data_IF_347815903209
#
_entry.id   IF_347815903209
#
_cell.length_a   1.000
_cell.length_b   1.000
_cell.length_c   1.000
_cell.angle_alpha   90.00
_cell.angle_beta   90.00
_cell.angle_gamma   90.00
#
_symmetry.space_group_name_H-M   'P 1'
#
loop_
_entity.id
_entity.type
_entity.pdbx_description
1 polymer ?
#
# COMPACT_ATOMS: atom_id res chain seq x y z
N UNK A 1 18.73 20.67 -12.83
CA UNK A 1 17.31 21.30 -13.06
C UNK A 1 16.85 20.56 -12.86
N UNK A 2 16.08 21.08 -11.24
CA UNK A 2 14.59 20.90 -10.24
C UNK A 2 13.38 21.54 -11.47
N UNK A 3 13.22 20.69 -12.23
CA UNK A 3 11.72 21.14 -13.08
C UNK A 3 10.83 20.64 -11.90
N UNK A 4 10.43 21.54 -10.79
CA UNK A 4 9.01 21.00 -10.45
C UNK A 4 7.93 21.33 -11.52
N UNK A 5 7.51 20.25 -12.21
CA UNK A 5 6.51 19.78 -12.84
C UNK A 5 5.29 19.87 -11.98
N UNK A 6 4.49 20.99 -11.81
CA UNK A 6 3.08 20.71 -11.14
C UNK A 6 2.68 19.82 -11.68
N UNK A 7 2.39 18.38 -10.72
CA UNK A 7 1.44 17.70 -11.23
C UNK A 7 -0.01 18.06 -11.76
N UNK A 8 -0.54 17.24 -12.48
CA UNK A 8 -2.28 18.19 -13.33
C UNK A 8 -1.80 19.09 -13.81
N UNK A 9 -0.79 19.92 -14.08
CA UNK A 9 -0.90 21.50 -15.10
C UNK A 9 -1.62 20.99 -16.72
N UNK A 10 -1.70 19.65 -17.20
CA UNK A 10 -2.64 19.47 -18.04
C UNK A 10 -4.00 19.32 -18.33
N UNK A 11 -4.42 19.24 -17.22
CA UNK A 11 -5.76 19.02 -16.81
C UNK A 11 -6.71 20.61 -16.46
N UNK A 12 -8.14 21.14 -17.51
CA UNK A 12 -8.37 21.98 -17.08
C UNK A 12 -8.78 22.16 -15.70
N UNK A 13 -8.92 23.37 -15.34
CA UNK A 13 -9.00 23.45 -13.96
C UNK A 13 -10.56 24.48 -13.73
N UNK A 14 -10.83 23.99 -12.66
CA UNK A 14 -12.51 24.78 -12.42
C UNK A 14 -12.10 25.26 -10.78
N UNK A 15 -12.90 26.17 -10.26
CA UNK A 15 -13.29 26.57 -8.90
C UNK A 15 -14.18 25.38 -8.48
N UNK A 16 -13.91 25.56 -6.74
CA UNK A 16 -14.91 24.65 -5.71
C UNK A 16 -16.38 25.35 -6.28
N UNK A 17 -16.64 26.48 -6.16
CA UNK A 17 -18.06 27.40 -6.87
C UNK A 17 -18.60 27.12 -8.18
N UNK A 18 -17.83 26.80 -8.85
CA UNK A 18 -18.34 26.47 -10.32
C UNK A 18 -19.02 25.07 -10.24
N UNK A 19 -17.86 23.61 -9.26
CA UNK A 19 -18.28 23.02 -8.97
C UNK A 19 -19.90 22.39 -8.22
N UNK A 20 -19.73 23.30 -7.25
CA UNK A 20 -21.11 23.90 -6.70
C UNK A 20 -22.45 24.37 -7.86
N UNK A 21 -22.28 25.10 -8.53
CA UNK A 21 -23.11 25.40 -9.27
C UNK A 21 -23.58 24.76 -10.24
N UNK A 22 -22.46 23.89 -11.02
CA UNK A 22 -22.64 22.89 -12.19
C UNK A 22 -22.64 21.44 -11.89
N UNK A 23 -22.44 20.81 -10.85
CA UNK A 23 -21.91 19.60 -10.53
C UNK A 23 -22.22 18.44 -11.38
N UNK A 24 -23.58 18.47 -11.77
CA UNK A 24 -24.20 17.33 -12.68
C UNK A 24 -23.64 17.43 -14.47
N UNK A 25 -23.24 18.85 -14.90
CA UNK A 25 -22.55 18.69 -16.25
C UNK A 25 -21.26 18.80 -15.73
N UNK A 26 -20.10 19.36 -14.95
CA UNK A 26 -19.35 18.64 -14.15
C UNK A 26 -18.68 17.32 -14.39
N UNK A 27 -19.86 16.29 -13.98
CA UNK A 27 -20.27 14.93 -13.51
C UNK A 27 -19.54 14.39 -14.83
N UNK A 28 -20.28 14.41 -15.66
CA UNK A 28 -21.03 13.93 -16.94
C UNK A 28 -19.84 14.40 -17.99
N UNK A 29 -19.07 15.04 -17.79
CA UNK A 29 -17.48 15.64 -18.28
C UNK A 29 -16.26 14.84 -17.91
N UNK A 30 -16.33 14.43 -16.37
CA UNK A 30 -15.41 13.52 -15.63
C UNK A 30 -15.87 12.22 -16.29
N UNK A 31 -17.06 11.53 -15.99
CA UNK A 31 -17.53 10.11 -16.24
C UNK A 31 -18.01 9.93 -17.72
N UNK A 32 -18.37 10.73 -18.26
CA UNK A 32 -18.87 9.99 -20.09
C UNK A 32 -17.59 10.34 -20.93
N UNK A 33 -17.07 11.45 -20.87
CA UNK A 33 -16.24 11.85 -21.48
C UNK A 33 -14.65 11.90 -21.39
N UNK A 34 -14.93 10.98 -19.94
CA UNK A 34 -13.33 10.58 -19.08
C UNK A 34 -12.58 11.82 -19.34
N UNK A 35 -12.65 13.19 -18.67
CA UNK A 35 -12.62 14.19 -18.94
C UNK A 35 -11.69 14.63 -17.50
N UNK A 36 -10.12 14.41 -16.47
CA UNK A 36 -9.98 14.66 -15.20
C UNK A 36 -10.16 16.31 -15.20
N UNK A 37 -10.69 16.54 -14.34
CA UNK A 37 -10.76 17.80 -13.80
C UNK A 37 -9.91 18.56 -12.44
N UNK A 38 -9.26 19.35 -12.59
CA UNK A 38 -7.93 19.96 -11.56
C UNK A 38 -9.33 20.92 -10.58
N UNK A 39 -10.03 20.63 -9.55
CA UNK A 39 -10.07 21.13 -8.58
C UNK A 39 -9.45 22.37 -7.52
N UNK A 40 -9.35 23.90 -8.05
CA UNK A 40 -8.95 24.77 -7.13
C UNK A 40 -10.27 25.04 -5.95
N UNK A 41 -9.42 24.86 -4.68
CA UNK A 41 -10.01 25.66 -3.78
C UNK A 41 -9.45 26.75 -3.11
N UNK A 42 -10.57 27.62 -2.70
CA UNK A 42 -10.53 29.10 -1.77
C UNK A 42 -9.42 29.21 -1.03
N UNK A 43 -8.89 27.91 -0.19
CA UNK A 43 -7.91 27.64 0.77
C UNK A 43 -6.50 27.41 -0.07
N UNK A 44 -6.46 27.62 -1.64
CA UNK A 44 -5.34 27.57 -2.65
C UNK A 44 -4.91 25.72 -2.56
N UNK A 45 -5.42 25.18 -1.93
CA UNK A 45 -5.73 23.23 -2.13
C UNK A 45 -6.26 23.27 -4.06
N UNK A 46 -5.78 22.24 -3.74
CA UNK A 46 -6.04 21.40 -5.64
C UNK A 46 -6.65 19.97 -5.01
N UNK A 47 -7.41 19.43 -5.91
CA UNK A 47 -7.81 18.30 -6.31
C UNK A 47 -7.83 17.77 -7.81
N UNK A 48 -7.46 16.47 -7.67
CA UNK A 48 -7.93 15.87 -9.34
C UNK A 48 -9.35 14.92 -8.70
N UNK A 49 -10.08 15.58 -9.52
CA UNK A 49 -11.64 14.72 -10.31
C UNK A 49 -11.26 14.14 -11.47
N UNK A 50 -11.54 12.81 -11.28
CA UNK A 50 -10.91 11.74 -12.67
C UNK A 50 -12.31 10.46 -12.12
N UNK A 51 -12.64 10.15 -13.19
CA UNK A 51 -13.40 8.58 -13.29
C UNK A 51 -12.58 7.67 -12.42
N UNK A 52 -13.47 6.91 -11.96
CA UNK A 52 -12.44 5.53 -11.44
C UNK A 52 -12.08 4.46 -12.20
N UNK A 53 -12.73 4.65 -13.06
CA UNK A 53 -12.37 3.23 -14.02
C UNK A 53 -10.59 4.03 -14.94
N UNK A 54 -10.30 5.41 -14.79
CA UNK A 54 -9.02 5.19 -15.39
C UNK A 54 -7.85 4.14 -14.50
N UNK A 55 -8.35 4.09 -13.08
CA UNK A 55 -7.35 3.10 -12.31
C UNK A 55 -7.62 1.69 -11.85
N UNK A 56 -8.85 1.39 -13.57
CA UNK A 56 -9.24 0.07 -13.37
C UNK A 56 -7.59 -0.74 -13.91
N UNK A 57 -6.73 -0.18 -14.55
CA UNK A 57 -5.56 -0.78 -15.34
C UNK A 57 -4.55 -1.28 -13.70
N UNK A 58 -5.04 -0.48 -12.66
CA UNK A 58 -3.86 -0.92 -11.40
C UNK A 58 -5.28 -1.29 -10.25
N UNK A 59 -6.45 -1.59 -10.94
CA UNK A 59 -7.60 -2.17 -9.73
C UNK A 59 -7.56 -3.61 -10.34
N UNK A 60 -7.21 -3.60 -11.42
CA UNK A 60 -7.39 -5.08 -12.21
C UNK A 60 -6.56 -6.35 -11.94
N UNK A 61 -6.82 -7.30 -11.56
CA UNK A 61 -6.99 -8.49 -11.04
C UNK A 61 -5.72 -8.71 -12.46
N UNK A 62 -5.84 -8.74 -13.56
CA UNK A 62 -4.91 -9.40 -14.58
C UNK A 62 -3.92 -8.76 -15.09
N UNK A 63 -4.06 -7.26 -14.77
CA UNK A 63 -2.90 -6.54 -14.93
C UNK A 63 -1.75 -6.89 -13.86
N UNK A 64 -1.86 -7.75 -12.24
CA UNK A 64 -1.25 -8.20 -11.51
C UNK A 64 -0.43 -9.66 -12.10
N UNK A 65 -1.15 -10.35 -12.85
CA UNK A 65 -0.68 -11.54 -13.26
C UNK A 65 0.01 -11.00 -14.47
N UNK A 66 0.26 -10.41 -15.40
CA UNK A 66 1.08 -9.49 -15.81
C UNK A 66 2.45 -9.69 -15.49
N UNK A 67 2.19 -8.37 -14.82
CA UNK A 67 3.04 -7.95 -13.62
C UNK A 67 4.17 -9.12 -13.73
N UNK A 68 3.35 -10.54 -12.45
CA UNK A 68 3.93 -11.75 -12.17
C UNK A 68 4.26 -12.34 -13.44
N UNK A 69 4.06 -12.39 -14.34
CA UNK A 69 4.02 -13.50 -15.28
C UNK A 69 5.69 -12.44 -16.14
N UNK A 70 5.52 -11.33 -16.42
CA UNK A 70 6.97 -10.42 -16.60
C UNK A 70 7.53 -11.16 -15.84
N UNK A 71 7.78 -10.92 -14.39
CA UNK A 71 8.95 -11.08 -13.12
C UNK A 71 9.52 -12.47 -13.40
N UNK A 72 8.60 -13.54 -13.68
CA UNK A 72 9.03 -15.10 -13.55
C UNK A 72 9.55 -14.82 -15.15
N UNK A 73 9.42 -14.42 -15.93
CA UNK A 73 10.45 -14.23 -17.76
C UNK A 73 11.37 -13.62 -17.19
N UNK A 74 11.67 -12.47 -16.18
CA UNK A 74 12.72 -11.91 -16.26
C UNK A 74 13.67 -12.94 -15.84
N UNK A 75 13.65 -13.43 -14.72
CA UNK A 75 14.29 -14.20 -13.84
C UNK A 75 14.97 -15.00 -14.28
N UNK A 76 16.40 -15.10 -13.88
CA UNK A 76 17.71 -16.03 -14.93
C UNK A 76 18.22 -15.87 -16.27
N UNK A 77 17.42 -14.26 -16.69
CA UNK A 77 17.79 -14.06 -18.23
C UNK A 77 18.87 -12.60 -18.21
N UNK A 78 20.08 -12.69 -18.30
CA UNK A 78 21.35 -11.47 -18.74
C UNK A 78 20.62 -10.64 -19.80
N UNK A 79 19.84 -9.91 -19.57
CA UNK A 79 19.29 -9.23 -21.00
C UNK A 79 18.95 -7.87 -19.77
N UNK A 80 18.35 -6.86 -19.94
CA UNK A 80 18.03 -5.65 -19.84
C UNK A 80 16.47 -5.86 -18.70
N UNK A 81 15.90 -7.07 -19.21
CA UNK A 81 14.00 -7.09 -18.89
C UNK A 81 14.10 -7.66 -17.11
N UNK A 82 15.31 -7.97 -16.55
CA UNK A 82 15.33 -7.95 -15.18
C UNK A 82 15.50 -6.40 -14.25
N UNK A 83 15.55 -5.51 -14.89
CA UNK A 83 16.24 -4.24 -14.29
C UNK A 83 14.69 -3.62 -14.93
N UNK A 84 14.14 -3.41 -16.13
CA UNK A 84 13.01 -3.01 -16.33
C UNK A 84 12.15 -3.39 -15.60
N UNK A 85 11.44 -4.69 -15.14
CA UNK A 85 10.68 -5.40 -14.88
C UNK A 85 10.67 -4.92 -12.92
N UNK A 86 11.74 -5.08 -12.63
CA UNK A 86 12.01 -5.29 -10.80
C UNK A 86 12.11 -3.72 -10.91
N UNK A 87 12.75 -2.41 -11.44
CA UNK A 87 12.96 -1.23 -11.49
C UNK A 87 11.19 -0.44 -11.75
N UNK A 88 10.04 -1.03 -12.63
CA UNK A 88 8.58 -0.99 -12.52
C UNK A 88 8.22 -1.31 -11.45
N UNK A 89 8.30 -3.04 -10.48
CA UNK A 89 7.48 -3.14 -9.34
C UNK A 89 7.98 -1.94 -8.03
N UNK A 90 9.19 -2.17 -7.97
CA UNK A 90 9.61 -1.40 -7.10
C UNK A 90 9.84 0.54 -6.53
N UNK A 91 8.85 0.63 -8.24
CA UNK A 91 8.79 2.18 -8.01
C UNK A 91 7.04 2.45 -7.67
N UNK A 92 6.20 1.03 -7.93
CA UNK A 92 4.79 0.95 -7.94
C UNK A 92 4.39 0.23 -6.58
N UNK A 93 5.29 -0.24 -6.02
CA UNK A 93 4.69 -1.24 -4.51
C UNK A 93 3.48 -0.63 -3.76
N UNK A 94 3.52 0.51 -3.33
CA UNK A 94 2.57 0.86 -3.00
C UNK A 94 1.12 0.75 -3.17
N UNK A 95 1.26 1.15 -4.63
CA UNK A 95 -0.25 0.75 -5.83
C UNK A 95 -0.30 -0.52 -6.09
N UNK A 96 0.09 -1.81 -5.22
CA UNK A 96 -0.05 -3.20 -5.38
C UNK A 96 -0.19 -4.02 -4.45
N UNK A 97 -1.83 -5.03 -4.68
CA UNK A 97 -2.36 -5.02 -3.69
C UNK A 97 -1.36 -6.14 -2.39
N UNK A 98 -1.83 -6.70 -1.22
CA UNK A 98 -1.20 -6.80 -0.50
C UNK A 98 -0.69 -8.65 -0.65
N UNK A 99 -1.88 -9.52 -1.96
CA UNK A 99 -1.91 -10.93 -2.51
C UNK A 99 -0.70 -10.34 -3.25
N UNK A 100 -0.34 -9.92 -4.45
CA UNK A 100 0.55 -9.68 -5.11
C UNK A 100 1.89 -9.46 -4.55
N UNK A 101 1.93 -8.43 -3.61
CA UNK A 101 3.51 -8.17 -2.53
C UNK A 101 3.72 -10.02 -2.27
N UNK A 102 3.02 -10.39 -1.50
CA UNK A 102 3.18 -11.78 -0.77
C UNK A 102 3.78 -12.20 -1.88
N UNK A 103 2.43 -13.03 -3.06
CA UNK A 103 2.99 -13.90 -4.25
C UNK A 103 4.80 -13.38 -4.90
N UNK A 104 4.86 -12.23 -5.18
CA UNK A 104 5.96 -11.43 -5.66
C UNK A 104 7.28 -12.21 -5.13
N UNK A 105 7.13 -11.84 -3.58
CA UNK A 105 8.44 -12.06 -2.74
C UNK A 105 8.39 -13.57 -2.52
N UNK A 106 7.36 -14.30 -2.71
CA UNK A 106 7.37 -15.49 -2.42
C UNK A 106 8.00 -16.46 -3.83
N UNK A 107 8.10 -15.76 -4.94
CA UNK A 107 8.07 -16.39 -6.46
C UNK A 107 9.98 -15.77 -6.36
N UNK A 108 10.15 -14.78 -5.98
CA UNK A 108 11.79 -14.39 -5.98
C UNK A 108 12.61 -15.05 -4.53
N UNK A 109 12.08 -15.37 -3.11
CA UNK A 109 12.64 -16.12 -2.69
C UNK A 109 13.24 -17.90 -3.33
N UNK A 110 12.00 -18.29 -3.29
CA UNK A 110 11.86 -19.89 -4.33
C UNK A 110 13.22 -19.76 -5.59
N UNK A 111 13.04 -18.90 -6.33
CA UNK A 111 13.70 -18.40 -7.57
C UNK A 111 15.32 -18.18 -6.88
N UNK A 112 15.15 -17.96 -5.84
CA UNK A 112 16.94 -17.37 -4.99
C UNK A 112 17.57 -18.70 -4.39
N UNK A 113 16.72 -19.18 -3.71
CA UNK A 113 16.99 -20.62 -3.25
C UNK A 113 17.37 -21.76 -4.07
N UNK A 114 16.47 -21.68 -4.83
CA UNK A 114 16.50 -22.75 -6.11
C UNK A 114 17.66 -22.59 -7.27
N UNK A 115 17.94 -21.44 -7.83
CA UNK A 115 18.78 -20.66 -8.81
C UNK A 115 19.50 -19.50 -8.82
N UNK A 116 19.96 -19.54 -7.80
CA UNK A 116 21.32 -18.52 -6.92
C UNK A 116 22.89 -18.07 -7.98
N UNK A 117 22.70 -19.80 -8.26
CA UNK A 117 24.36 -19.38 -9.13
C UNK A 117 23.91 -19.21 -10.06
N UNK A 118 22.58 -19.28 -10.90
CA UNK A 118 22.84 -19.35 -12.44
C UNK A 118 22.07 -17.95 -12.42
N UNK A 119 21.37 -17.24 -11.78
CA UNK A 119 20.71 -15.92 -11.74
C UNK A 119 22.25 -14.75 -12.07
N UNK A 120 21.68 -14.20 -13.16
CA UNK A 120 22.97 -13.25 -13.05
C UNK A 120 23.19 -11.87 -12.45
N UNK A 121 22.11 -11.42 -11.92
CA UNK A 121 21.54 -10.50 -11.23
C UNK A 121 21.39 -10.47 -10.07
N UNK A 122 21.57 -11.07 -8.75
CA UNK A 122 20.79 -12.02 -7.92
C UNK A 122 20.83 -10.67 -6.96
N UNK A 123 21.93 -9.83 -6.68
CA UNK A 123 21.18 -8.52 -6.02
C UNK A 123 20.52 -7.53 -6.29
N UNK A 124 19.81 -7.65 -7.62
CA UNK A 124 18.20 -6.94 -7.65
C UNK A 124 17.35 -7.50 -7.65
N UNK A 125 17.44 -9.32 -7.33
CA UNK A 125 16.32 -9.28 -6.72
C UNK A 125 16.22 -9.34 -5.50
N UNK A 126 17.27 -9.83 -4.72
CA UNK A 126 17.13 -9.37 -3.23
C UNK A 126 16.85 -8.04 -3.08
N UNK A 127 17.09 -6.84 -3.63
CA UNK A 127 16.92 -5.22 -3.45
C UNK A 127 15.41 -4.95 -3.86
N UNK A 128 14.92 -5.76 -4.56
CA UNK A 128 13.13 -6.01 -4.82
C UNK A 128 12.50 -6.56 -3.80
N UNK A 129 12.96 -7.91 -3.16
CA UNK A 129 12.66 -8.70 -2.46
C UNK A 129 12.39 -7.90 -1.07
N UNK A 130 13.75 -7.40 -0.65
CA UNK A 130 13.42 -6.23 0.53
C UNK A 130 12.58 -5.07 0.86
N UNK A 131 12.39 -4.62 -0.79
CA UNK A 131 11.68 -3.48 -0.91
C UNK A 131 10.12 -3.94 -0.41
N UNK A 132 9.43 -5.36 -1.36
CA UNK A 132 8.46 -5.69 -1.37
C UNK A 132 8.33 -6.23 0.17
N UNK A 133 9.05 -6.77 0.73
CA UNK A 133 8.71 -7.15 2.60
C UNK A 133 8.68 -5.89 3.42
N UNK A 134 9.52 -4.69 3.03
CA UNK A 134 9.46 -3.38 3.46
C UNK A 134 7.99 -2.78 3.40
N UNK A 135 7.41 -2.96 2.26
CA UNK A 135 5.76 -2.27 2.28
C UNK A 135 5.01 -3.11 2.76
N UNK A 136 5.25 -4.69 2.89
CA UNK A 136 4.50 -5.38 3.48
C UNK A 136 4.40 -5.33 5.24
N UNK A 137 5.54 -5.03 5.57
CA UNK A 137 5.95 -4.65 7.33
C UNK A 137 5.22 -3.47 7.77
N UNK A 138 5.44 -2.59 6.92
CA UNK A 138 4.54 -1.02 6.77
C UNK A 138 3.45 -1.05 6.63
N UNK A 139 2.43 -2.09 6.07
CA UNK A 139 0.99 -1.75 5.89
C UNK A 139 0.36 -2.89 7.09
N UNK A 140 0.99 -3.67 7.50
CA UNK A 140 0.80 -4.62 8.68
C UNK A 140 0.75 -3.31 9.92
N UNK A 141 1.83 -2.69 10.42
CA UNK A 141 1.67 -1.70 11.25
C UNK A 141 0.77 -0.26 10.70
N UNK A 142 0.96 -0.20 9.49
CA UNK A 142 -0.38 0.37 9.41
C UNK A 142 -2.03 0.09 9.98
N UNK A 143 -2.33 -0.89 9.65
CA UNK A 143 -3.37 -1.91 10.07
C UNK A 143 -3.69 -2.10 12.04
N UNK A 144 -2.24 -2.48 12.18
CA UNK A 144 -2.22 -2.70 13.67
C UNK A 144 -2.41 -1.39 13.86
N UNK A 145 -2.36 0.35 13.92
CA UNK A 145 -2.17 1.63 14.10
C UNK A 145 -3.98 1.80 14.02
N UNK A 146 -4.58 1.44 13.52
CA UNK A 146 -6.30 1.98 13.41
C UNK A 146 -6.36 1.47 14.94
N UNK A 147 -7.27 2.98 15.18
CA UNK A 147 -8.09 3.19 16.37
C UNK A 147 -8.41 1.81 16.78
N UNK A 148 -8.50 1.49 17.88
CA UNK A 148 -9.40 0.49 18.26
C UNK A 148 -10.09 0.87 19.65
N UNK A 149 -11.48 0.62 20.41
CA UNK A 149 -11.75 0.89 21.35
C UNK A 149 -12.51 0.38 22.56
N UNK A 150 -11.83 0.96 23.39
CA UNK A 150 -11.75 0.05 24.77
C UNK A 150 -13.23 -0.70 25.37
N UNK A 151 -12.91 -1.81 25.02
CA UNK A 151 -14.28 -2.86 25.20
C UNK A 151 -14.90 -2.36 26.15
N UNK A 152 -14.58 -1.83 27.63
CA UNK A 152 -14.76 -1.09 28.96
C UNK A 152 -15.80 -0.12 28.69
N UNK A 153 -15.58 0.78 28.03
CA UNK A 153 -15.78 1.93 28.11
C UNK A 153 -15.68 2.99 26.26
N UNK A 154 -15.70 2.15 25.52
CA UNK A 154 -15.41 2.96 24.07
C UNK A 154 -14.66 4.04 23.87
N UNK A 155 -13.96 4.62 24.73
CA UNK A 155 -13.18 5.09 23.99
C UNK A 155 -11.92 4.70 23.60
N UNK A 156 -11.24 5.79 22.40
CA UNK A 156 -9.89 5.24 21.97
C UNK A 156 -8.54 4.69 23.18
N UNK A 157 -8.71 3.29 22.46
CA UNK A 157 -6.65 3.28 23.21
C UNK A 157 -5.58 3.59 22.30
N UNK A 158 -5.01 4.12 23.26
CA UNK A 158 -3.45 4.76 23.08
C UNK A 158 -2.58 3.41 22.59
N UNK A 159 -1.81 3.23 21.60
CA UNK A 159 -0.80 2.27 20.99
C UNK A 159 0.17 2.63 22.00
N UNK A 160 0.85 1.67 23.03
CA UNK A 160 2.27 1.72 23.44
C UNK A 160 3.16 1.55 23.31
N UNK A 161 2.76 -0.03 22.60
CA UNK A 161 3.90 -0.66 22.14
C UNK A 161 3.52 -1.81 20.62
N UNK A 162 4.30 -1.78 20.03
CA UNK A 162 4.21 -2.49 18.16
C UNK A 162 5.37 -3.53 18.32
N UNK A 163 5.37 -4.84 18.79
CA UNK A 163 6.47 -5.88 18.84
C UNK A 163 6.61 -7.03 17.71
N UNK A 164 7.29 -7.29 17.18
CA UNK A 164 7.45 -8.40 16.27
C UNK A 164 7.36 -9.83 17.52
N UNK A 165 6.36 -10.61 16.99
CA UNK A 165 5.80 -11.70 17.62
C UNK A 165 7.04 -12.80 17.28
N UNK A 166 7.57 -13.38 18.04
CA UNK A 166 8.57 -14.58 18.22
C UNK A 166 7.91 -15.52 17.89
N UNK A 167 6.31 -16.02 17.99
CA UNK A 167 6.03 -17.11 17.73
C UNK A 167 5.58 -17.24 16.26
N UNK A 168 4.88 -16.21 15.53
CA UNK A 168 4.60 -15.84 13.96
C UNK A 168 5.68 -14.80 13.46
N UNK A 169 6.74 -15.33 12.71
CA UNK A 169 7.05 -14.98 11.58
C UNK A 169 6.34 -13.92 10.51
N UNK A 170 6.73 -12.44 10.93
CA UNK A 170 6.14 -11.23 10.13
C UNK A 170 4.60 -11.03 11.16
N UNK A 171 4.50 -11.39 12.14
CA UNK A 171 3.31 -10.96 12.71
C UNK A 171 3.84 -10.14 14.17
N UNK A 172 2.54 -9.24 14.34
CA UNK A 172 3.51 -8.46 15.44
C UNK A 172 2.05 -8.12 16.80
N UNK A 173 3.06 -8.19 17.85
CA UNK A 173 2.44 -7.58 19.10
C UNK A 173 1.63 -6.69 19.60
N UNK A 174 0.69 -6.14 20.13
CA UNK A 174 0.23 -4.70 20.18
C UNK A 174 0.01 -4.56 21.37
N UNK A 175 0.59 -3.55 22.13
CA UNK A 175 -0.16 -3.42 23.58
C UNK A 175 -0.68 -1.53 23.36
N UNK A 176 -1.67 -1.41 23.85
CA UNK A 176 -2.09 -0.47 24.31
C UNK A 176 -3.12 -0.23 25.17
N UNK A 177 -3.25 1.40 25.72
CA UNK A 177 -3.67 1.65 27.14
C UNK A 177 -4.89 2.42 27.03
N UNK A 178 -5.87 2.26 27.71
CA UNK A 178 -7.07 2.76 27.49
C UNK A 178 -7.11 4.03 28.95
N UNK A 179 -6.80 5.67 28.88
CA UNK A 179 -6.67 6.20 30.01
C UNK A 179 -7.75 6.47 30.47
N UNK A 180 -8.96 5.89 29.89
CA UNK A 180 -10.40 5.81 30.84
C UNK A 180 -10.46 5.00 32.12
N UNK A 181 -10.02 3.77 31.44
CA UNK A 181 -10.23 2.85 32.27
C UNK A 181 -9.07 2.22 33.05
N UNK A 182 -8.24 2.84 33.16
CA UNK A 182 -6.28 2.89 33.41
C UNK A 182 -6.16 1.19 33.15
N UNK A 183 -6.40 0.75 31.80
CA UNK A 183 -6.51 -0.62 31.41
C UNK A 183 -5.83 -0.87 30.39
N UNK A 184 -4.69 -1.72 30.56
CA UNK A 184 -3.74 -2.48 29.20
C UNK A 184 -4.52 -3.23 28.14
N UNK A 185 -4.07 -3.59 27.17
CA UNK A 185 -5.02 -4.37 26.26
C UNK A 185 -3.89 -5.01 25.35
N UNK A 186 -4.35 -6.24 24.81
CA UNK A 186 -2.93 -6.98 24.12
C UNK A 186 -3.92 -7.47 22.78
N UNK A 187 -3.48 -7.42 21.77
CA UNK A 187 -3.97 -8.08 20.49
C UNK A 187 -3.03 -8.77 19.77
N UNK A 188 -2.86 -9.20 18.74
CA UNK A 188 -2.09 -9.64 17.66
C UNK A 188 -2.31 -9.52 16.55
N UNK A 189 -1.92 -9.14 15.70
CA UNK A 189 -1.52 -9.07 14.21
C UNK A 189 -0.61 -9.73 13.43
N UNK A 190 -0.89 -10.73 12.20
CA UNK A 190 -0.86 -11.62 11.78
C UNK A 190 -0.48 -10.91 10.58
N UNK A 191 0.68 -11.49 9.73
CA UNK A 191 1.47 -11.53 8.71
C UNK A 191 0.45 -10.78 7.38
N UNK A 192 -0.90 -11.05 7.41
CA UNK A 192 -1.48 -11.02 6.65
C UNK A 192 -2.36 -10.10 6.57
N UNK A 193 -2.43 -9.67 8.10
CA UNK A 193 -2.85 -8.44 8.49
C UNK A 193 -4.10 -8.62 9.49
N UNK A 194 -4.77 -10.13 9.50
CA UNK A 194 -5.45 -10.10 10.14
C UNK A 194 -5.23 -10.16 11.68
N UNK A 195 -6.31 -9.74 12.36
CA UNK A 195 -6.31 -8.92 13.75
C UNK A 195 -6.71 -10.36 14.78
N UNK A 196 -6.29 -11.05 16.05
CA UNK A 196 -6.90 -11.63 17.09
C UNK A 196 -7.96 -10.24 17.56
N UNK A 197 -8.57 -11.33 18.79
CA UNK A 197 -9.42 -10.62 19.85
C UNK A 197 -8.79 -9.72 20.84
N UNK A 198 -9.00 -8.86 21.27
CA UNK A 198 -8.44 -7.87 22.54
C UNK A 198 -8.56 -8.63 23.12
N UNK A 199 -7.50 -8.56 24.06
CA UNK A 199 -7.27 -9.45 25.52
C UNK A 199 -6.95 -8.26 26.50
N UNK A 200 -7.38 -8.61 27.59
CA UNK A 200 -7.03 -7.45 28.93
C UNK A 200 -5.25 -7.84 29.03
N UNK A 201 -4.53 -6.99 28.80
CA UNK A 201 -3.55 -6.96 29.25
C UNK A 201 -2.64 -6.99 30.99
N UNK A 202 -2.80 -7.79 31.45
CA UNK A 202 -2.42 -7.64 33.10
C UNK A 202 -0.59 -7.66 33.02
N UNK A 203 0.43 -7.09 33.27
CA UNK A 203 1.42 -6.36 33.89
C UNK A 203 1.91 -7.46 35.08
N UNK A 204 2.34 -8.38 34.68
CA UNK A 204 3.22 -9.19 36.01
C UNK A 204 3.99 -9.08 36.35
#
# INVERSE_FOLDING_TARGET
MNYEVNPFQDYESITIDELKDQANSLLNLVTEEQRPLRVCMNNGKEFLLFPQDLLAPICDSDFRLILLSAMRYAMGRNTCMPMVVADYIKRHTQLLDDKFLVLAADEIRRHLEDYAEHEPNPNLWHDLLDALETEQRERATRKARKIRLCPACGKPLEIMSITDNWHSPGGFDVIAHCRNCLSNYEWFCDKDGAVSDMKQYFFG
#
